data_IF_062928741668
#
_entry.id   IF_062928741668
#
_cell.length_a   1.000
_cell.length_b   1.000
_cell.length_c   1.000
_cell.angle_alpha   90.00
_cell.angle_beta   90.00
_cell.angle_gamma   90.00
#
_symmetry.space_group_name_H-M   'P 1'
#
loop_
_entity.id
_entity.type
_entity.pdbx_description
1 polymer ?
#
# COMPACT_ATOMS: atom_id res chain seq x y z
N UNK A 1 -3.10 -21.05 -1.09
CA UNK A 1 -2.77 -21.78 -0.33
C UNK A 1 -4.09 -21.33 0.84
N UNK A 2 -4.98 -22.35 0.84
CA UNK A 2 -6.08 -22.46 2.19
C UNK A 2 -5.49 -22.89 3.21
N UNK A 3 -5.70 -22.41 4.30
CA UNK A 3 -5.57 -23.22 5.32
C UNK A 3 -6.44 -23.13 6.37
N UNK A 4 -7.19 -24.68 6.27
CA UNK A 4 -8.11 -25.40 6.91
C UNK A 4 -7.82 -25.46 8.68
N UNK A 5 -7.59 -24.18 9.36
CA UNK A 5 -7.14 -24.35 10.52
C UNK A 5 -8.67 -23.93 11.70
N UNK A 6 -9.18 -24.67 12.14
CA UNK A 6 -10.26 -24.25 12.96
C UNK A 6 -9.76 -23.59 14.07
N UNK A 7 -9.62 -22.20 14.39
CA UNK A 7 -8.67 -21.39 14.77
C UNK A 7 -9.73 -21.31 16.37
N UNK A 8 -8.91 -21.52 17.68
CA UNK A 8 -9.58 -21.92 18.81
C UNK A 8 -10.18 -20.91 19.44
N UNK A 9 -10.20 -20.92 20.74
CA UNK A 9 -10.96 -19.09 21.89
C UNK A 9 -9.97 -18.47 21.51
N UNK A 10 -10.26 -17.11 21.88
CA UNK A 10 -8.96 -16.24 22.22
C UNK A 10 -7.98 -16.92 23.17
N UNK A 11 -7.19 -16.68 23.04
CA UNK A 11 -6.15 -16.78 24.12
C UNK A 11 -5.31 -15.69 24.91
N UNK A 12 -5.10 -14.71 24.75
CA UNK A 12 -5.07 -14.15 25.20
C UNK A 12 -5.20 -12.49 24.72
N UNK A 13 -5.39 -11.14 25.35
CA UNK A 13 -4.99 -9.90 24.67
C UNK A 13 -3.15 -9.48 24.55
N UNK A 14 -3.09 -9.38 23.35
CA UNK A 14 -1.77 -9.04 23.21
C UNK A 14 -1.22 -7.45 22.76
N UNK A 15 -0.08 -6.95 23.29
CA UNK A 15 0.16 -5.55 23.19
C UNK A 15 -0.11 -4.87 21.76
N UNK A 16 0.34 -4.10 21.39
CA UNK A 16 1.50 -3.74 20.00
C UNK A 16 1.06 -1.80 19.98
N UNK A 17 2.39 -1.73 19.88
CA UNK A 17 2.32 -0.20 19.22
C UNK A 17 2.13 0.16 18.08
N UNK A 18 1.13 0.86 17.40
CA UNK A 18 1.37 1.47 16.07
C UNK A 18 1.39 2.85 15.84
N UNK A 19 2.51 3.07 15.08
CA UNK A 19 2.45 4.88 14.90
C UNK A 19 1.20 5.42 14.05
N UNK A 20 0.91 5.93 14.14
CA UNK A 20 -0.38 6.75 13.75
C UNK A 20 -0.01 7.95 13.57
N UNK A 21 -1.24 8.76 12.73
CA UNK A 21 -0.95 10.29 12.29
C UNK A 21 -0.95 11.07 14.00
N UNK A 22 -1.45 10.79 14.54
CA UNK A 22 -1.72 11.76 16.07
C UNK A 22 -0.17 10.87 17.04
N UNK A 23 0.65 10.26 16.39
CA UNK A 23 1.40 9.53 16.98
C UNK A 23 1.61 7.87 17.25
N UNK A 24 2.78 7.42 18.14
CA UNK A 24 2.29 6.13 18.34
C UNK A 24 1.09 5.54 19.42
N UNK A 25 0.29 4.81 19.41
CA UNK A 25 -0.43 3.95 20.11
C UNK A 25 -0.70 2.76 20.27
N UNK A 26 -0.66 2.10 21.94
CA UNK A 26 -0.58 1.43 22.25
C UNK A 26 -1.97 0.44 22.06
N UNK A 27 -2.34 -0.33 21.47
CA UNK A 27 -3.32 -1.28 20.62
C UNK A 27 -3.21 -2.73 21.80
N UNK A 28 -4.24 -3.15 22.18
CA UNK A 28 -4.60 -4.49 23.14
C UNK A 28 -5.75 -5.07 22.29
N UNK A 29 -4.86 -6.32 21.65
CA UNK A 29 -5.72 -7.23 20.65
C UNK A 29 -6.36 -8.38 20.92
N UNK A 30 -7.03 -8.93 20.26
CA UNK A 30 -7.20 -10.60 20.57
C UNK A 30 -5.93 -11.07 19.82
N UNK A 31 -5.74 -12.18 20.44
CA UNK A 31 -4.42 -13.05 19.95
C UNK A 31 -5.22 -14.62 19.87
N UNK A 32 -5.63 -15.05 18.82
CA UNK A 32 -5.96 -16.57 18.49
C UNK A 32 -4.85 -17.75 17.77
N UNK A 33 -4.21 -18.45 19.10
CA UNK A 33 -3.39 -19.67 18.70
C UNK A 33 -4.44 -20.85 18.23
N UNK A 34 -3.62 -21.59 16.99
CA UNK A 34 -4.08 -22.98 16.76
C UNK A 34 -3.44 -23.77 17.13
N UNK A 35 -4.15 -24.45 17.76
CA UNK A 35 -3.32 -25.71 18.50
C UNK A 35 -2.73 -26.70 18.20
N UNK A 36 -2.70 -26.90 16.57
CA UNK A 36 -1.90 -27.63 15.52
C UNK A 36 -0.49 -27.42 15.67
N UNK A 37 -0.31 -25.78 15.32
CA UNK A 37 0.68 -25.52 14.41
C UNK A 37 1.52 -24.29 15.41
N UNK A 38 1.20 -23.88 16.52
CA UNK A 38 1.16 -22.95 17.53
C UNK A 38 1.44 -21.79 17.12
N UNK A 39 0.89 -21.37 15.89
CA UNK A 39 0.90 -20.11 15.02
C UNK A 39 -0.38 -19.39 15.22
N UNK A 40 -0.13 -18.37 15.76
CA UNK A 40 -1.58 -17.26 15.94
C UNK A 40 -1.38 -15.99 15.37
N UNK A 41 -2.82 -15.19 15.21
CA UNK A 41 -3.41 -14.16 14.10
C UNK A 41 -4.05 -13.13 15.09
N UNK A 42 -3.93 -12.09 14.89
CA UNK A 42 -5.03 -11.26 15.54
C UNK A 42 -5.70 -10.73 14.29
N UNK A 43 -7.00 -11.17 13.82
CA UNK A 43 -7.44 -10.98 12.63
C UNK A 43 -8.03 -9.39 12.81
N UNK A 44 -7.83 -8.42 13.79
CA UNK A 44 -8.47 -7.14 13.82
C UNK A 44 -7.19 -6.78 13.53
N UNK A 45 -5.95 -7.24 13.25
CA UNK A 45 -4.69 -6.25 12.72
C UNK A 45 -5.29 -6.01 10.82
N UNK A 46 -5.68 -6.78 10.59
CA UNK A 46 -6.20 -6.85 9.36
C UNK A 46 -7.34 -5.81 8.82
N UNK A 47 -8.33 -5.59 9.61
CA UNK A 47 -9.61 -4.88 9.64
C UNK A 47 -8.88 -3.64 10.36
N UNK A 48 -8.06 -3.43 10.86
CA UNK A 48 -7.30 -1.95 11.24
C UNK A 48 -6.04 -1.51 10.40
N UNK A 49 -6.15 -2.71 9.41
CA UNK A 49 -4.70 -2.53 8.24
C UNK A 49 -3.36 -1.90 8.80
N UNK A 50 -2.83 -3.21 9.68
CA UNK A 50 -1.96 -3.34 10.77
C UNK A 50 -1.09 -4.16 10.38
N UNK A 51 -1.79 -5.33 10.02
CA UNK A 51 -1.53 -6.90 9.78
C UNK A 51 0.14 -7.17 9.38
N UNK A 52 1.11 -7.31 10.03
CA UNK A 52 2.77 -7.25 9.82
C UNK A 52 3.48 -5.77 9.08
N UNK A 53 2.37 -4.81 9.65
CA UNK A 53 3.19 -3.60 9.56
C UNK A 53 2.88 -2.59 10.85
N UNK A 54 3.78 -1.99 11.18
CA UNK A 54 3.95 -0.76 12.62
C UNK A 54 3.47 0.12 12.51
N UNK A 55 2.91 0.43 11.15
CA UNK A 55 2.15 2.02 11.13
C UNK A 55 0.65 2.18 10.38
N UNK A 56 0.05 3.05 11.05
CA UNK A 56 -1.46 2.67 10.29
C UNK A 56 -1.48 3.48 8.95
N UNK A 57 -2.26 2.73 7.60
CA UNK A 57 -2.73 3.28 6.81
C UNK A 57 -2.93 4.63 6.69
N UNK A 58 -3.27 5.53 7.46
CA UNK A 58 -2.48 6.90 7.26
C UNK A 58 -1.35 7.40 7.10
N UNK A 59 -0.87 7.14 8.55
CA UNK A 59 1.02 6.90 7.83
C UNK A 59 1.57 6.66 6.83
N UNK A 60 1.23 5.73 6.38
CA UNK A 60 1.75 4.97 5.07
C UNK A 60 1.33 5.93 4.01
N UNK A 61 0.31 6.35 4.15
CA UNK A 61 -0.44 7.22 2.63
C UNK A 61 0.61 8.46 2.97
N UNK A 62 0.63 9.19 3.44
CA UNK A 62 1.74 10.05 4.34
C UNK A 62 3.21 9.52 3.46
N UNK A 63 3.48 8.73 3.67
CA UNK A 63 4.95 8.06 3.42
C UNK A 63 4.56 8.00 2.38
N UNK A 64 4.43 7.44 1.42
CA UNK A 64 3.98 7.41 0.18
C UNK A 64 4.06 8.67 -0.93
N UNK A 65 3.49 9.35 -0.30
CA UNK A 65 3.07 11.04 -1.09
C UNK A 65 4.48 11.37 -1.18
N UNK A 66 4.99 11.38 0.07
CA UNK A 66 6.41 11.99 0.50
C UNK A 66 7.33 11.61 -0.11
N UNK A 67 7.66 10.24 -0.27
CA UNK A 67 8.41 9.15 -1.22
C UNK A 67 8.24 9.58 -2.79
N UNK A 68 6.75 9.73 -3.59
CA UNK A 68 6.38 10.21 -4.53
C UNK A 68 7.58 11.54 -5.21
N UNK A 69 7.33 12.33 -4.40
CA UNK A 69 7.74 13.78 -4.28
C UNK A 69 9.21 14.16 -4.37
N UNK A 70 10.31 13.32 -3.80
CA UNK A 70 11.25 12.98 -3.14
C UNK A 70 12.14 11.95 -2.64
N UNK A 71 13.26 12.02 -2.71
CA UNK A 71 14.46 10.96 -2.63
C UNK A 71 13.76 10.78 -0.79
N UNK A 72 14.34 9.49 -0.68
CA UNK A 72 13.79 8.82 1.04
C UNK A 72 13.96 9.19 2.12
N UNK A 73 15.09 9.44 1.77
CA UNK A 73 15.98 10.01 3.04
C UNK A 73 15.36 11.79 3.36
N UNK A 74 15.24 12.35 2.57
CA UNK A 74 14.96 14.08 2.43
C UNK A 74 13.23 13.96 3.05
N UNK A 75 12.66 12.68 2.45
CA UNK A 75 11.34 12.62 2.91
C UNK A 75 10.66 12.13 4.75
N UNK A 76 12.10 12.30 4.97
CA UNK A 76 11.77 11.87 6.67
C UNK A 76 11.50 13.50 6.97
N UNK A 77 12.42 14.79 6.66
CA UNK A 77 12.19 16.11 6.96
C UNK A 77 10.81 16.66 6.94
N UNK A 78 10.02 16.57 6.07
CA UNK A 78 8.29 16.56 5.95
C UNK A 78 7.60 16.29 7.14
N UNK A 79 7.77 14.63 7.38
CA UNK A 79 7.19 13.48 7.73
C UNK A 79 7.23 14.69 9.41
N UNK A 80 8.45 14.77 9.93
CA UNK A 80 9.19 15.50 11.22
C UNK A 80 8.32 16.70 11.70
N UNK A 81 8.38 17.69 10.22
CA UNK A 81 8.22 18.77 10.66
C UNK A 81 6.38 19.54 10.21
N UNK A 82 5.88 18.64 9.60
CA UNK A 82 4.89 18.38 9.29
C UNK A 82 3.78 17.68 10.00
N UNK A 83 4.19 16.62 10.23
CA UNK A 83 3.16 15.62 11.04
C UNK A 83 3.81 15.28 12.55
N UNK A 84 5.20 15.89 12.76
CA UNK A 84 5.55 15.53 14.21
C UNK A 84 6.14 14.28 14.31
N UNK A 85 6.72 13.43 13.32
CA UNK A 85 6.41 11.92 12.89
C UNK A 85 8.28 11.58 12.47
N UNK A 86 8.67 10.67 13.68
CA UNK A 86 9.92 10.39 13.02
C UNK A 86 9.58 9.38 12.41
N UNK A 87 9.99 9.43 11.07
CA UNK A 87 10.22 7.90 10.63
C UNK A 87 11.39 7.56 9.72
N UNK A 88 11.45 7.03 9.26
CA UNK A 88 13.04 6.17 8.80
C UNK A 88 12.97 6.40 7.17
N UNK A 89 13.87 6.34 6.50
CA UNK A 89 14.02 6.58 5.16
C UNK A 89 13.29 5.52 4.59
N UNK A 90 14.15 4.14 5.51
CA UNK A 90 13.17 2.64 4.68
C UNK A 90 11.72 2.43 5.17
N UNK A 91 11.00 3.36 6.08
CA UNK A 91 9.40 3.26 6.15
C UNK A 91 9.20 4.05 4.89
N UNK A 92 9.41 5.33 4.18
CA UNK A 92 8.80 5.99 3.17
C UNK A 92 8.81 5.00 2.25
N UNK A 93 10.64 4.23 1.97
CA UNK A 93 10.66 3.56 0.77
C UNK A 93 9.66 2.70 0.66
N UNK A 94 9.87 1.57 1.54
CA UNK A 94 8.88 0.81 1.91
C UNK A 94 7.16 0.78 1.50
N UNK A 95 6.51 2.16 1.99
CA UNK A 95 5.15 2.36 1.99
C UNK A 95 5.29 3.10 0.39
N UNK A 96 6.14 4.13 -0.16
CA UNK A 96 6.32 4.71 -1.40
C UNK A 96 5.88 3.02 -2.48
N UNK A 97 6.91 2.38 -2.42
CA UNK A 97 6.96 0.84 -3.31
C UNK A 97 5.56 0.45 -3.43
N UNK A 98 5.13 -0.22 -1.61
CA UNK A 98 4.14 -1.27 -1.96
C UNK A 98 2.83 -0.66 -2.93
N UNK A 99 2.59 1.09 -1.99
CA UNK A 99 1.99 1.46 -2.97
C UNK A 99 1.60 1.82 -4.46
N UNK A 100 2.88 1.88 -4.33
CA UNK A 100 3.50 2.11 -6.31
C UNK A 100 2.86 1.03 -7.10
N UNK A 101 3.28 -0.53 -6.46
CA UNK A 101 3.38 -2.02 -7.18
C UNK A 101 1.87 -1.69 -7.27
N UNK A 102 0.81 -1.40 -5.89
CA UNK A 102 -0.08 -1.27 -6.03
C UNK A 102 -1.18 -1.31 -7.05
N UNK A 103 -0.23 0.73 -7.21
CA UNK A 103 -0.89 1.53 -8.68
C UNK A 103 -0.72 0.62 -9.87
N UNK A 104 0.79 -0.13 -10.13
CA UNK A 104 1.12 -0.39 -11.42
C UNK A 104 0.04 -1.48 -11.79
N UNK A 105 0.27 -2.29 -10.58
CA UNK A 105 -1.05 -3.77 -10.74
C UNK A 105 -2.53 -3.19 -11.34
N UNK A 106 -2.94 -2.40 -11.06
CA UNK A 106 -4.33 -2.10 -10.67
C UNK A 106 -4.20 -1.19 -12.70
N UNK A 107 -3.37 -0.58 -12.81
CA UNK A 107 -2.63 0.33 -14.22
C UNK A 107 -3.21 -1.38 -15.35
N UNK A 108 -2.44 -2.07 -14.82
CA UNK A 108 -2.47 -3.29 -15.68
C UNK A 108 -3.57 -4.05 -15.90
N UNK A 109 -4.48 -4.20 -14.86
CA UNK A 109 -5.12 -4.61 -15.10
C UNK A 109 -6.64 -4.00 -15.78
N UNK A 110 -6.81 -2.69 -15.46
CA UNK A 110 -7.16 -2.15 -16.58
C UNK A 110 -7.18 -1.92 -18.07
N UNK A 111 -5.36 -1.45 -18.46
CA UNK A 111 -4.89 -1.55 -19.61
C UNK A 111 -5.51 -3.09 -20.20
N UNK A 112 -5.33 -4.40 -19.21
CA UNK A 112 -6.07 -5.66 -20.08
C UNK A 112 -7.46 -6.10 -20.44
N UNK A 113 -8.37 -4.92 -19.27
CA UNK A 113 -9.54 -4.85 -19.79
C UNK A 113 -9.98 -3.63 -21.41
N UNK A 114 -9.23 -2.71 -21.14
CA UNK A 114 -9.18 -1.96 -22.52
C UNK A 114 -9.13 -2.97 -23.33
N UNK A 115 -7.98 -3.45 -23.46
CA UNK A 115 -7.16 -4.41 -24.50
C UNK A 115 -8.65 -5.74 -25.35
N UNK A 116 -9.39 -6.07 -24.44
CA UNK A 116 -10.30 -6.76 -24.66
C UNK A 116 -11.97 -6.71 -24.76
N UNK A 117 -11.94 -5.03 -25.08
CA UNK A 117 -13.19 -4.17 -25.33
C UNK A 117 -13.24 -4.79 -27.02
N UNK A 118 -14.00 -5.14 -27.12
CA UNK A 118 -14.84 -4.61 -28.56
C UNK A 118 -15.16 -3.93 -28.49
N UNK A 119 -14.62 -2.87 -29.24
CA UNK A 119 -15.25 -1.64 -29.41
C UNK A 119 -16.00 -1.86 -30.44
N UNK A 120 -17.34 -1.35 -30.43
CA UNK A 120 -18.36 -1.06 -31.31
C UNK A 120 -17.48 -0.74 -32.51
N UNK A 121 -18.09 -1.25 -33.71
CA UNK A 121 -17.40 -0.85 -35.12
C UNK A 121 -17.96 0.30 -35.11
N UNK A 122 -17.68 1.59 -35.08
CA UNK A 122 -17.93 2.98 -35.32
C UNK A 122 -17.97 3.51 -36.63
N UNK A 123 -19.26 3.07 -37.27
CA UNK A 123 -19.30 3.25 -38.50
C UNK A 123 -18.03 4.77 -39.01
N UNK A 124 -17.24 4.66 -40.11
CA UNK A 124 -15.97 5.51 -40.43
C UNK A 124 -16.49 6.18 -40.59
N UNK A 125 -16.40 7.18 -39.47
CA UNK A 125 -16.46 8.93 -39.67
C UNK A 125 -15.46 9.47 -40.69
N UNK A 126 -15.43 9.74 -41.73
CA UNK A 126 -14.88 10.32 -42.39
C UNK A 126 -13.97 11.67 -41.81
N UNK A 127 -12.99 11.25 -40.85
CA UNK A 127 -12.24 11.74 -40.35
C UNK A 127 -10.70 12.21 -40.38
N UNK A 128 -10.40 13.16 -41.64
CA UNK A 128 -9.66 13.32 -42.63
C UNK A 128 -8.25 13.64 -41.79
N UNK A 129 -8.07 13.98 -40.61
CA UNK A 129 -7.01 14.11 -40.02
C UNK A 129 -7.40 13.81 -38.85
N UNK A 130 -6.24 12.91 -37.54
CA UNK A 130 -5.93 12.83 -36.24
C UNK A 130 -4.88 13.24 -35.97
N UNK A 131 -5.05 14.12 -34.70
CA UNK A 131 -3.64 14.61 -34.10
C UNK A 131 -3.60 13.61 -32.65
N UNK A 132 -2.76 12.70 -32.57
CA UNK A 132 -2.44 12.63 -30.95
C UNK A 132 -1.03 12.69 -30.71
N UNK A 133 -0.96 13.48 -29.61
CA UNK A 133 0.09 13.94 -29.10
C UNK A 133 0.65 12.80 -27.76
N UNK A 134 1.86 12.42 -27.90
CA UNK A 134 2.29 11.63 -27.20
C UNK A 134 3.49 12.13 -26.44
N UNK A 135 3.79 12.20 -24.87
CA UNK A 135 4.78 12.69 -23.81
C UNK A 135 5.10 11.71 -23.74
N UNK A 136 6.71 11.88 -23.59
CA UNK A 136 7.49 10.84 -22.96
C UNK A 136 8.52 11.05 -22.18
N UNK A 137 8.41 10.42 -20.99
CA UNK A 137 9.20 10.63 -19.74
C UNK A 137 10.44 9.76 -19.89
N UNK A 138 11.91 10.58 -19.88
CA UNK A 138 12.67 9.28 -19.47
C UNK A 138 13.55 9.31 -18.27
N UNK A 139 13.63 8.26 -17.59
CA UNK A 139 14.10 8.12 -16.12
C UNK A 139 15.40 7.47 -15.92
N UNK A 140 16.85 8.29 -16.13
CA UNK A 140 18.02 7.58 -16.08
C UNK A 140 17.85 6.58 -15.26
N UNK A 141 18.08 5.18 -15.16
CA UNK A 141 18.33 4.25 -14.36
C UNK A 141 19.93 3.86 -14.24
N UNK A 142 20.90 4.32 -13.07
CA UNK A 142 21.62 4.18 -12.55
C UNK A 142 21.88 2.51 -12.31
N UNK A 143 22.68 1.50 -12.65
CA UNK A 143 23.00 0.08 -12.40
C UNK A 143 23.47 -0.24 -11.60
#
# INVERSE_FOLDING_TARGET
MRTTGRFLACAALWPKTVLTVLGPVDLKRPYYACAHCSKGQSPVDVEWGVAGLGSSPGVRRMEAVVGSEMPFASGCEPMKVLAGLDVPAKAVERAAEAIGAQIARRDEQEIGRAKQLVLPLVPKQNIPEMYVLVDGVQVPVVL
#
